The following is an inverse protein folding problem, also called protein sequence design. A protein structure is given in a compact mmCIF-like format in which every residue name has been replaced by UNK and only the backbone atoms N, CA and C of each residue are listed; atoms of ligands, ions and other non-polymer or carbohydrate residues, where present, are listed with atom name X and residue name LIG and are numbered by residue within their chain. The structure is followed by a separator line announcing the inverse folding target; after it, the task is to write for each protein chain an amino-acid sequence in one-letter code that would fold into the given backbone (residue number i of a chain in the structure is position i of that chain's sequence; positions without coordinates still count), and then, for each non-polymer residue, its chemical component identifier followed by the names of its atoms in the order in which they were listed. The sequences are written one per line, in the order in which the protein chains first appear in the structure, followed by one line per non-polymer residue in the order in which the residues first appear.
data_IF_200576535692
#
_entry.id   IF_200576535692
#
_cell.length_a   1.000
_cell.length_b   1.000
_cell.length_c   1.000
_cell.angle_alpha   90.00
_cell.angle_beta   90.00
_cell.angle_gamma   90.00
#
_symmetry.space_group_name_H-M   'P 1'
#
loop_
_entity.id
_entity.type
_entity.pdbx_description
1 polymer ?
#
# COMPACT_ATOMS: atom_id res chain seq x y z
N UNK A 1 15.01 -2.79 7.03
CA UNK A 1 15.07 -1.42 6.07
C UNK A 1 14.31 -2.21 5.10
N UNK A 2 12.98 -1.65 5.57
CA UNK A 2 11.87 -1.63 4.36
C UNK A 2 12.31 -0.91 3.02
N UNK A 3 12.18 -1.54 1.72
CA UNK A 3 11.85 -0.83 0.63
C UNK A 3 10.73 -0.74 -0.23
N UNK A 4 10.14 -0.02 0.01
CA UNK A 4 9.34 0.15 -1.01
C UNK A 4 9.17 0.12 -2.27
N UNK A 5 8.34 -1.02 -2.86
CA UNK A 5 8.47 -0.98 -4.15
C UNK A 5 7.21 -0.89 -4.83
N UNK A 6 6.91 0.40 -5.07
CA UNK A 6 6.12 0.30 -6.24
C UNK A 6 6.27 -0.06 -7.34
N UNK A 7 4.97 -1.12 -7.20
CA UNK A 7 4.99 -1.97 -9.14
C UNK A 7 5.25 -0.99 -10.20
N UNK A 8 5.02 0.32 -10.56
CA UNK A 8 5.17 1.25 -11.03
C UNK A 8 6.38 1.35 -11.68
N UNK A 9 6.19 0.44 -12.93
CA UNK A 9 8.10 0.60 -13.61
C UNK A 9 7.89 1.85 -14.73
N UNK A 10 9.16 2.68 -14.64
CA UNK A 10 9.74 3.67 -15.40
C UNK A 10 9.40 2.76 -17.29
N UNK A 11 9.08 3.53 -18.10
CA UNK A 11 8.93 2.56 -19.63
C UNK A 11 10.48 2.47 -19.59
N UNK A 12 11.61 3.48 -19.09
CA UNK A 12 12.79 3.43 -19.70
C UNK A 12 12.82 2.00 -19.28
N UNK A 13 13.13 1.52 -18.34
CA UNK A 13 13.74 0.44 -17.49
C UNK A 13 13.64 -1.12 -17.95
N UNK A 14 15.00 -1.60 -17.87
CA UNK A 14 15.25 -3.04 -18.43
C UNK A 14 13.50 -3.92 -17.97
N UNK A 15 13.70 -3.52 -17.20
CA UNK A 15 12.06 -4.30 -16.14
C UNK A 15 10.91 -4.06 -16.86
N UNK A 16 10.43 -2.94 -17.32
CA UNK A 16 9.46 -2.24 -18.07
C UNK A 16 9.38 -2.98 -19.14
N UNK A 17 10.25 -2.91 -20.07
CA UNK A 17 10.50 -3.42 -21.47
C UNK A 17 10.61 -4.86 -21.66
N UNK A 18 10.92 -5.65 -20.48
CA UNK A 18 10.66 -7.26 -20.71
C UNK A 18 9.20 -7.59 -20.40
N UNK A 19 8.64 -7.34 -19.62
CA UNK A 19 6.97 -6.86 -19.59
C UNK A 19 6.81 -6.53 -20.47
N UNK A 20 6.97 -5.50 -21.07
CA UNK A 20 6.08 -5.00 -22.11
C UNK A 20 6.57 -5.64 -23.52
N UNK A 21 7.69 -7.14 -23.82
CA UNK A 21 7.86 -7.55 -24.91
C UNK A 21 6.93 -8.75 -24.51
N UNK A 22 6.21 -8.79 -23.10
CA UNK A 22 5.13 -10.23 -23.34
C UNK A 22 3.66 -9.37 -23.33
N UNK A 23 3.65 -8.27 -23.73
CA UNK A 23 2.43 -7.56 -23.85
C UNK A 23 1.59 -7.55 -22.53
N UNK A 24 2.30 -7.13 -21.77
CA UNK A 24 2.08 -7.19 -20.13
C UNK A 24 2.11 -5.94 -19.18
N UNK A 25 2.27 -4.81 -19.94
CA UNK A 25 2.58 -3.71 -19.36
C UNK A 25 1.39 -3.06 -19.64
N UNK A 26 0.40 -2.33 -19.29
CA UNK A 26 -1.18 -1.36 -19.79
C UNK A 26 -0.24 -0.01 -20.23
N UNK A 27 -0.84 -0.05 -21.36
CA UNK A 27 -0.32 1.14 -22.43
C UNK A 27 -1.24 2.61 -22.04
N UNK A 28 -1.92 2.97 -21.91
CA UNK A 28 -3.26 4.24 -21.70
C UNK A 28 -2.00 5.16 -21.01
N UNK A 29 -1.47 5.01 -19.87
CA UNK A 29 -0.36 5.73 -19.23
C UNK A 29 0.69 6.39 -19.55
N UNK A 30 1.17 5.31 -20.41
CA UNK A 30 2.84 5.46 -21.53
C UNK A 30 2.15 6.47 -22.83
N UNK A 31 0.90 6.73 -23.04
CA UNK A 31 0.45 7.08 -24.33
C UNK A 31 -0.03 8.37 -23.67
N UNK A 32 -0.46 8.33 -22.43
CA UNK A 32 -1.03 9.94 -21.74
C UNK A 32 0.18 10.57 -21.11
N UNK A 33 1.24 10.44 -21.28
CA UNK A 33 2.54 10.63 -20.76
C UNK A 33 2.38 11.05 -19.48
N UNK A 34 2.00 10.35 -18.47
CA UNK A 34 1.60 10.19 -17.16
C UNK A 34 2.72 10.30 -16.30
N UNK A 35 2.98 11.19 -15.63
CA UNK A 35 4.35 11.47 -14.75
C UNK A 35 4.04 10.97 -13.45
N UNK A 36 5.30 9.86 -13.25
CA UNK A 36 5.44 10.06 -11.34
C UNK A 36 5.27 11.67 -10.77
N UNK A 37 4.87 11.38 -9.57
CA UNK A 37 4.93 12.66 -8.72
C UNK A 37 5.87 12.37 -7.51
N UNK A 38 6.76 11.40 -7.15
CA UNK A 38 7.80 11.20 -6.73
C UNK A 38 9.50 11.46 -7.63
N UNK A 39 9.27 11.23 -8.92
CA UNK A 39 10.24 11.32 -9.49
C UNK A 39 9.58 12.18 -11.07
N UNK A 40 9.41 12.98 -10.79
CA UNK A 40 8.39 13.91 -12.00
C UNK A 40 8.93 13.78 -13.51
N UNK A 41 10.05 13.17 -13.73
CA UNK A 41 10.99 12.78 -14.82
C UNK A 41 10.60 11.32 -15.41
N UNK A 42 10.06 10.68 -14.82
CA UNK A 42 9.52 9.46 -15.19
C UNK A 42 7.79 9.40 -15.76
N UNK A 43 7.83 8.58 -16.67
CA UNK A 43 6.70 7.79 -17.56
C UNK A 43 5.97 6.35 -17.39
N UNK A 44 5.17 5.90 -16.12
CA UNK A 44 5.14 4.58 -16.02
C UNK A 44 3.73 3.73 -16.23
N UNK A 45 3.78 2.61 -15.78
CA UNK A 45 2.31 2.00 -15.93
C UNK A 45 2.77 0.72 -14.58
N UNK A 46 1.85 0.05 -14.75
CA UNK A 46 1.57 -1.35 -14.06
C UNK A 46 1.86 -2.63 -14.72
N UNK A 47 1.97 -3.70 -14.93
CA UNK A 47 1.85 -4.75 -14.95
C UNK A 47 0.38 -5.12 -15.23
N UNK A 48 0.15 -6.56 -16.23
CA UNK A 48 -1.04 -7.09 -16.43
C UNK A 48 -0.83 -7.97 -15.09
N UNK A 49 -0.97 -7.55 -13.86
CA UNK A 49 -1.35 -9.36 -12.95
C UNK A 49 -2.24 -10.30 -13.32
N UNK A 50 -3.20 -10.22 -14.60
CA UNK A 50 -3.92 -11.05 -14.90
C UNK A 50 -3.09 -11.95 -15.61
N UNK A 51 -1.85 -11.48 -16.51
CA UNK A 51 -1.22 -12.47 -17.24
C UNK A 51 -0.15 -13.61 -16.32
N UNK A 52 -0.53 -15.17 -16.69
CA UNK A 52 0.37 -15.48 -15.35
C UNK A 52 1.84 -15.89 -15.97
N UNK A 53 1.89 -15.63 -17.33
CA UNK A 53 3.48 -15.36 -17.88
C UNK A 53 3.94 -14.05 -16.91
N UNK A 54 3.37 -12.78 -17.06
CA UNK A 54 3.82 -11.45 -15.88
C UNK A 54 4.03 -11.77 -14.67
N UNK A 55 2.84 -12.69 -14.39
CA UNK A 55 3.12 -12.69 -13.10
C UNK A 55 4.42 -13.47 -12.72
N UNK A 56 4.55 -14.56 -13.23
CA UNK A 56 5.90 -15.28 -13.26
C UNK A 56 6.98 -14.65 -13.37
N UNK A 57 7.35 -14.17 -14.49
CA UNK A 57 8.50 -12.45 -14.89
C UNK A 57 8.28 -11.64 -13.42
N UNK A 58 7.75 -11.02 -13.41
CA UNK A 58 7.30 -10.14 -12.16
C UNK A 58 7.79 -10.31 -10.93
N UNK A 59 8.09 -11.84 -10.59
CA UNK A 59 8.25 -12.70 -9.70
C UNK A 59 10.37 -13.13 -9.82
N UNK A 60 10.42 -13.18 -10.69
CA UNK A 60 11.84 -13.28 -11.52
C UNK A 60 12.86 -12.49 -11.08
N UNK A 61 11.71 -11.19 -11.36
CA UNK A 61 12.86 -9.46 -10.92
C UNK A 61 12.86 -9.18 -9.38
N UNK A 62 11.47 -9.80 -8.82
CA UNK A 62 11.72 -9.88 -7.22
C UNK A 62 13.11 -10.29 -6.85
N UNK A 63 12.97 -11.79 -7.12
CA UNK A 63 13.87 -12.60 -6.48
C UNK A 63 14.99 -12.51 -7.04
N UNK A 64 15.47 -11.95 -8.31
CA UNK A 64 16.87 -11.63 -8.31
C UNK A 64 17.65 -10.75 -7.52
N UNK A 65 16.64 -9.61 -7.34
CA UNK A 65 16.99 -8.19 -6.93
C UNK A 65 16.90 -7.99 -6.07
N UNK A 66 15.96 -8.38 -5.03
CA UNK A 66 15.22 -8.39 -3.82
C UNK A 66 15.54 -9.64 -2.83
N UNK A 67 14.47 -10.51 -3.57
CA UNK A 67 14.66 -11.70 -2.06
C UNK A 67 15.63 -12.45 -1.83
N UNK A 68 16.75 -12.47 -2.83
CA UNK A 68 17.73 -13.29 -2.74
C UNK A 68 18.99 -11.95 -2.18
N UNK A 69 18.59 -11.21 -1.32
CA UNK A 69 18.90 -9.96 -0.71
C UNK A 69 18.72 -10.41 0.80
N UNK A 70 17.77 -11.35 0.70
CA UNK A 70 17.13 -11.34 1.89
C UNK A 70 15.85 -10.88 2.65
N UNK A 71 15.15 -10.54 1.95
CA UNK A 71 13.86 -9.79 2.19
C UNK A 71 12.70 -10.73 2.50
N UNK A 72 12.30 -10.69 3.78
CA UNK A 72 11.96 -11.56 4.34
C UNK A 72 10.04 -11.14 4.70
N UNK A 73 9.10 -9.99 4.15
CA UNK A 73 8.26 -9.41 3.83
C UNK A 73 8.16 -8.70 2.68
N UNK A 74 6.91 -8.21 2.59
CA UNK A 74 6.54 -7.51 1.14
C UNK A 74 5.57 -6.24 1.96
N UNK A 75 6.34 -4.83 1.53
CA UNK A 75 4.95 -3.86 1.27
C UNK A 75 4.79 -3.02 0.34
N UNK A 76 3.51 -3.46 -0.39
CA UNK A 76 2.90 -3.40 -1.75
C UNK A 76 1.79 -2.09 -1.79
N UNK A 77 2.47 -1.32 -1.98
CA UNK A 77 1.99 0.05 -1.54
C UNK A 77 1.38 0.52 -3.22
N UNK A 78 0.38 1.27 -3.79
CA UNK A 78 -0.22 1.57 -5.25
C UNK A 78 -0.87 0.22 -5.47
N UNK A 79 -1.35 -0.65 -4.94
CA UNK A 79 -1.76 -2.15 -5.41
C UNK A 79 -2.89 -1.85 -5.90
N UNK A 80 -3.82 -0.44 -5.65
CA UNK A 80 -4.96 -0.70 -6.42
C UNK A 80 -5.53 -0.32 -8.05
N UNK A 81 -4.77 -0.94 -9.02
CA UNK A 81 -3.31 0.13 -9.16
C UNK A 81 -3.53 1.35 -9.03
N UNK A 82 -2.48 2.30 -8.63
CA UNK A 82 -2.82 3.97 -8.52
C UNK A 82 -2.13 4.46 -9.34
N UNK A 83 -2.32 4.01 -10.80
CA UNK A 83 -1.51 5.24 -11.71
C UNK A 83 -1.18 7.09 -11.51
N UNK A 84 -2.67 7.08 -11.46
CA UNK A 84 -2.90 8.64 -10.86
C UNK A 84 -3.77 8.74 -10.03
N UNK A 85 -3.97 9.71 -8.40
CA UNK A 85 -4.26 9.79 -7.54
C UNK A 85 -5.63 10.70 -8.04
N UNK A 86 -6.50 11.09 -7.10
CA UNK A 86 -7.93 12.00 -7.32
C UNK A 86 -8.11 12.14 -8.63
N UNK A 87 -8.42 10.45 -9.64
CA UNK A 87 -8.95 10.55 -11.38
C UNK A 87 -10.05 9.73 -11.18
N UNK A 88 -11.12 10.02 -12.21
CA UNK A 88 -12.14 9.83 -12.35
C UNK A 88 -11.85 7.78 -12.90
N UNK A 89 -13.02 7.26 -11.66
CA UNK A 89 -12.43 5.77 -11.83
C UNK A 89 -13.05 5.71 -13.39
N UNK A 90 -13.43 5.77 -14.15
CA UNK A 90 -13.35 5.06 -16.13
C UNK A 90 -12.30 5.31 -16.07
N UNK A 91 -11.36 6.54 -15.80
CA UNK A 91 -10.30 6.97 -16.66
C UNK A 91 -9.15 5.95 -15.70
N UNK A 92 -9.12 5.57 -14.66
CA UNK A 92 -8.41 4.80 -13.77
C UNK A 92 -8.58 2.95 -13.86
N UNK A 93 -10.15 3.04 -14.77
CA UNK A 93 -9.99 1.63 -15.60
C UNK A 93 -9.59 1.58 -16.99
N UNK A 94 -9.44 2.45 -17.62
CA UNK A 94 -9.07 2.35 -18.55
C UNK A 94 -7.47 2.54 -18.70
N UNK A 95 -6.44 3.53 -17.72
CA UNK A 95 -5.37 2.98 -17.48
C UNK A 95 -4.45 2.04 -17.21
N UNK A 96 -5.84 0.91 -16.63
CA UNK A 96 -5.14 -0.53 -16.53
C UNK A 96 -6.19 -1.41 -16.89
N UNK A 97 -6.28 -1.25 -18.56
CA UNK A 97 -6.71 -2.20 -19.40
C UNK A 97 -6.16 -1.89 -20.76
N UNK A 98 -7.06 -3.04 -21.41
CA UNK A 98 -7.41 -4.14 -21.11
C UNK A 98 -6.93 -5.03 -20.65
N UNK A 99 -6.94 -6.08 -19.41
CA UNK A 99 -6.36 -7.16 -19.16
C UNK A 99 -6.40 -8.52 -19.87
N UNK A 100 -5.33 -9.35 -19.68
CA UNK A 100 -5.27 -10.45 -20.04
C UNK A 100 -6.74 -11.36 -20.20
N UNK A 101 -7.58 -10.99 -19.01
CA UNK A 101 -8.48 -12.10 -19.20
C UNK A 101 -10.20 -10.82 -19.35
N UNK A 102 -9.51 -10.24 -20.10
CA UNK A 102 -10.61 -8.78 -20.68
C UNK A 102 -10.92 -7.53 -20.03
N UNK A 103 -11.77 -6.96 -20.49
CA UNK A 103 -12.28 -5.60 -19.83
C UNK A 103 -11.90 -5.44 -18.22
N UNK A 104 -10.99 -4.10 -18.89
CA UNK A 104 -10.71 -3.55 -16.89
C UNK A 104 -12.28 -3.30 -16.46
N UNK A 105 -12.99 -3.00 -17.02
CA UNK A 105 -14.16 -2.56 -16.20
C UNK A 105 -14.85 -4.07 -15.16
N UNK A 106 -14.58 -5.17 -15.57
CA UNK A 106 -14.41 -6.07 -15.28
C UNK A 106 -13.94 -6.67 -14.24
N UNK A 107 -12.63 -6.21 -14.17
CA UNK A 107 -11.49 -6.85 -13.69
C UNK A 107 -11.03 -6.11 -12.23
N UNK A 108 -11.04 -4.75 -12.79
CA UNK A 108 -9.78 -3.66 -12.16
C UNK A 108 -9.82 -4.04 -10.61
N UNK A 109 -10.95 -4.10 -9.90
CA UNK A 109 -10.93 -4.35 -8.38
C UNK A 109 -10.06 -5.64 -7.98
N UNK A 110 -10.08 -6.74 -8.46
CA UNK A 110 -9.34 -7.99 -7.96
C UNK A 110 -7.67 -7.68 -7.98
N UNK A 111 -7.40 -6.44 -8.93
CA UNK A 111 -5.83 -6.49 -8.91
C UNK A 111 -4.70 -6.97 -7.59
N UNK A 112 -5.08 -6.25 -6.60
CA UNK A 112 -4.55 -6.50 -5.60
C UNK A 112 -4.54 -8.34 -5.29
N UNK A 113 -5.51 -9.08 -5.52
CA UNK A 113 -5.35 -10.40 -5.10
C UNK A 113 -4.74 -10.85 -6.59
N UNK A 114 -4.54 -10.79 -7.43
CA UNK A 114 -3.62 -11.49 -8.31
C UNK A 114 -2.22 -11.40 -8.27
N UNK A 115 -1.87 -9.74 -7.80
CA UNK A 115 -0.67 -9.61 -7.66
C UNK A 115 0.14 -9.93 -6.39
N UNK A 116 -0.75 -10.17 -4.83
CA UNK A 116 -0.26 -11.19 -4.18
C UNK A 116 0.25 -11.97 -4.11
N UNK A 117 -1.19 -13.32 -5.34
CA UNK A 117 -0.95 -14.38 -5.82
C UNK A 117 0.32 -14.45 -6.53
N UNK A 118 0.70 -13.68 -7.09
CA UNK A 118 2.21 -13.60 -7.74
C UNK A 118 3.48 -13.43 -6.95
N UNK A 119 3.73 -12.86 -5.97
CA UNK A 119 3.94 -12.74 -5.01
C UNK A 119 4.59 -14.07 -3.98
N UNK A 120 3.27 -14.52 -3.83
CA UNK A 120 3.32 -15.52 -2.73
C UNK A 120 3.30 -16.94 -3.51
N UNK A 121 3.12 -16.79 -4.53
CA UNK A 121 3.30 -18.21 -5.10
C UNK A 121 4.62 -18.06 -5.90
N UNK A 122 5.80 -17.32 -5.79
CA UNK A 122 6.65 -17.25 -6.70
C UNK A 122 7.58 -17.47 -5.50
N UNK A 123 7.42 -16.64 -4.50
CA UNK A 123 8.19 -16.95 -2.84
C UNK A 123 8.60 -18.37 -2.61
N UNK A 124 6.84 -18.49 -2.76
CA UNK A 124 6.68 -20.49 -2.51
C UNK A 124 7.56 -21.37 -3.03
N UNK A 125 7.66 -20.75 -4.62
CA UNK A 125 8.22 -21.59 -5.20
C UNK A 125 9.71 -21.80 -4.81
N UNK A 126 10.38 -20.57 -4.54
CA UNK A 126 12.10 -20.89 -4.29
C UNK A 126 11.81 -21.10 -2.85
N UNK A 127 11.32 -21.16 -1.85
CA UNK A 127 11.54 -21.69 -0.72
C UNK A 127 9.87 -21.95 0.00
N UNK A 128 9.74 -23.39 -0.28
CA UNK A 128 8.80 -23.55 0.27
C UNK A 128 8.15 -24.06 2.03
N UNK A 129 9.36 -23.58 2.70
CA UNK A 129 9.10 -23.44 3.98
C UNK A 129 9.16 -22.30 4.68
N UNK A 130 9.48 -21.32 3.97
CA UNK A 130 9.54 -19.51 4.19
C UNK A 130 7.89 -19.24 4.22
N UNK A 131 7.69 -18.30 5.65
CA UNK A 131 6.31 -17.81 5.40
C UNK A 131 6.48 -16.77 4.60
N UNK A 132 5.56 -16.31 3.87
CA UNK A 132 5.11 -15.39 3.08
C UNK A 132 4.79 -13.97 4.04
N UNK A 133 4.79 -13.02 3.86
CA UNK A 133 4.01 -11.92 4.39
C UNK A 133 4.00 -10.49 3.64
N UNK A 134 2.56 -10.12 3.31
CA UNK A 134 2.31 -9.32 2.59
C UNK A 134 1.28 -8.36 3.15
N UNK A 135 1.65 -6.86 3.51
CA UNK A 135 1.15 -5.94 3.35
C UNK A 135 0.61 -5.26 2.59
N UNK A 136 -0.56 -4.90 1.81
CA UNK A 136 -0.99 -4.10 1.01
C UNK A 136 -1.69 -3.24 1.12
N UNK A 137 -2.03 -2.38 0.33
CA UNK A 137 -2.77 -1.27 0.33
C UNK A 137 -4.40 -1.41 0.09
N UNK A 138 -5.19 -2.22 -1.09
CA UNK A 138 -6.17 -2.36 -1.33
C UNK A 138 -6.44 -4.20 -0.87
N UNK A 139 -7.39 -4.23 -0.85
CA UNK A 139 -7.88 -6.10 -0.84
C UNK A 139 -9.13 -6.08 -1.95
N UNK A 140 -9.16 -7.40 -2.21
CA UNK A 140 -10.05 -8.10 -2.88
C UNK A 140 -10.77 -9.31 -2.02
N UNK A 141 -11.66 -9.89 -1.79
CA UNK A 141 -12.50 -11.39 -1.43
C UNK A 141 -11.53 -12.29 -1.74
N UNK A 142 -10.93 -13.02 -0.41
CA UNK A 142 -10.20 -14.58 -0.96
C UNK A 142 -8.46 -14.00 -0.67
N UNK A 143 -8.21 -12.91 -0.60
CA UNK A 143 -6.91 -12.20 -0.33
C UNK A 143 -6.03 -13.03 0.74
N UNK A 144 -6.91 -13.15 1.91
CA UNK A 144 -5.89 -13.73 3.36
C UNK A 144 -5.17 -15.28 2.57
N UNK A 145 -5.94 -15.97 1.84
CA UNK A 145 -5.56 -17.25 1.36
C UNK A 145 -3.46 -16.81 0.88
N UNK A 146 -3.35 -15.75 0.37
CA UNK A 146 -1.73 -15.19 0.30
C UNK A 146 -1.20 -14.56 1.31
N UNK A 147 -1.43 -14.89 2.35
CA UNK A 147 -0.85 -14.28 3.54
C UNK A 147 -0.59 -12.69 3.53
N UNK A 148 -2.15 -12.18 3.20
CA UNK A 148 -1.70 -10.68 3.12
C UNK A 148 -2.95 -10.02 4.34
N UNK A 149 -1.84 -8.89 4.67
CA UNK A 149 -2.65 -8.10 5.47
C UNK A 149 -3.06 -6.70 4.68
N UNK A 150 -4.20 -6.27 5.06
CA UNK A 150 -4.08 -4.86 4.05
C UNK A 150 -4.11 -3.59 5.31
N UNK A 151 -3.81 -2.62 4.57
CA UNK A 151 -3.94 -0.94 4.99
C UNK A 151 -4.97 -0.46 4.78
N UNK A 152 -5.64 0.61 5.29
CA UNK A 152 -6.81 2.28 4.52
C UNK A 152 -6.03 3.14 4.02
N UNK A 153 -4.89 2.88 3.17
CA UNK A 153 -4.06 3.60 2.88
C UNK A 153 -3.79 5.64 2.90
N UNK A 154 -3.78 6.51 2.86
CA UNK A 154 -3.45 7.65 3.07
C UNK A 154 -4.23 8.07 3.62
N UNK A 155 -4.91 8.01 4.71
CA UNK A 155 -5.51 8.67 5.84
C UNK A 155 -5.81 9.55 6.66
N UNK A 156 -6.49 10.67 6.74
CA UNK A 156 -5.80 12.16 7.54
C UNK A 156 -5.82 11.70 8.61
N UNK A 157 -5.27 12.30 9.59
CA UNK A 157 -4.85 12.64 11.66
C UNK A 157 -5.94 13.49 11.45
N UNK A 158 -7.11 13.25 11.69
CA UNK A 158 -8.75 13.84 12.06
C UNK A 158 -9.06 12.66 12.77
N UNK A 159 -10.09 13.46 13.77
CA UNK A 159 -11.24 12.59 14.85
C UNK A 159 -12.12 11.72 13.98
N UNK A 160 -12.37 12.27 12.83
CA UNK A 160 -13.54 11.33 11.54
C UNK A 160 -13.16 10.53 11.27
N UNK A 161 -11.66 10.37 10.62
CA UNK A 161 -10.67 9.71 9.91
C UNK A 161 -10.74 8.01 10.82
N UNK A 162 -10.10 8.57 12.09
CA UNK A 162 -10.30 7.48 13.46
C UNK A 162 -11.29 6.77 13.64
N UNK A 163 -12.33 7.81 14.09
CA UNK A 163 -14.21 7.33 13.77
C UNK A 163 -13.93 5.98 12.86
N UNK A 164 -14.20 6.81 11.50
CA UNK A 164 -14.06 6.04 10.35
C UNK A 164 -13.54 4.75 9.88
N UNK A 165 -12.19 4.69 10.60
CA UNK A 165 -11.53 3.27 10.86
C UNK A 165 -11.50 2.16 11.60
N UNK A 166 -12.32 2.92 12.68
CA UNK A 166 -13.14 1.29 13.73
C UNK A 166 -14.12 0.82 12.54
N UNK A 167 -14.54 1.16 11.90
CA UNK A 167 -16.02 0.72 11.46
C UNK A 167 -15.47 0.15 10.11
N UNK A 168 -14.26 0.53 9.35
CA UNK A 168 -13.93 0.11 8.77
C UNK A 168 -13.24 -1.08 8.87
N UNK A 169 -12.21 -1.21 9.36
CA UNK A 169 -11.86 -3.02 10.66
C UNK A 169 -12.62 -3.34 10.91
N UNK A 170 -13.90 -3.49 11.06
CA UNK A 170 -14.59 -3.94 11.49
C UNK A 170 -15.49 -5.03 10.28
N UNK A 171 -15.74 -3.94 9.50
CA UNK A 171 -15.96 -4.53 8.11
C UNK A 171 -15.20 -5.16 6.93
N UNK A 172 -14.08 -5.26 7.29
CA UNK A 172 -12.95 -6.44 6.40
C UNK A 172 -12.98 -7.28 7.64
N UNK A 173 -13.25 -7.32 8.88
CA UNK A 173 -12.92 -8.52 9.25
C UNK A 173 -14.04 -9.74 8.77
N UNK A 174 -15.61 -8.80 9.04
CA UNK A 174 -16.54 -9.54 8.58
C UNK A 174 -16.68 -10.16 7.05
N UNK A 175 -16.25 -9.11 6.39
CA UNK A 175 -15.85 -9.49 4.98
C UNK A 175 -14.95 -10.55 4.68
N UNK A 176 -14.35 -11.33 5.78
CA UNK A 176 -13.20 -12.41 5.56
C UNK A 176 -12.19 -11.74 5.23
N UNK A 177 -11.55 -10.50 6.05
CA UNK A 177 -10.04 -9.76 5.96
C UNK A 177 -9.69 -9.24 6.65
N UNK A 178 -9.40 -10.31 8.15
CA UNK A 178 -9.55 -9.76 9.11
C UNK A 178 -8.05 -9.23 9.66
N UNK A 179 -7.46 -9.60 8.63
CA UNK A 179 -5.69 -8.94 8.69
C UNK A 179 -5.33 -7.64 8.15
N UNK A 180 -6.60 -6.50 9.08
CA UNK A 180 -6.26 -5.55 8.76
C UNK A 180 -5.85 -4.22 9.53
N UNK A 181 -4.90 -3.46 9.31
CA UNK A 181 -4.62 -2.52 9.93
C UNK A 181 -4.56 -1.07 9.42
N UNK A 182 -4.21 0.20 10.04
CA UNK A 182 -4.39 1.61 9.39
C UNK A 182 -3.43 2.14 9.69
N UNK A 183 -2.89 3.21 9.23
CA UNK A 183 -2.06 3.94 9.57
C UNK A 183 -2.23 4.73 11.15
N UNK A 184 -1.70 4.53 12.32
CA UNK A 184 -1.79 5.06 13.68
C UNK A 184 -1.37 6.70 13.47
N UNK A 185 -2.43 7.28 14.01
CA UNK A 185 -2.00 8.70 13.75
C UNK A 185 -2.51 9.03 12.52
N UNK A 186 -2.84 8.61 11.59
CA UNK A 186 -2.95 9.10 10.19
C UNK A 186 -1.82 9.11 9.55
N UNK A 187 -1.88 9.00 7.96
CA UNK A 187 -0.62 8.99 7.25
C UNK A 187 -0.67 10.98 7.11
N UNK A 188 -1.58 11.49 6.21
CA UNK A 188 -1.79 13.10 5.95
C UNK A 188 -1.93 13.84 6.84
N UNK A 189 -0.70 14.44 6.81
CA UNK A 189 -0.92 15.10 8.61
C UNK A 189 -1.61 17.04 8.00
N UNK A 190 -2.42 17.50 8.90
CA UNK A 190 -3.39 18.40 8.62
C UNK A 190 -1.76 19.66 9.25
N UNK A 191 -1.34 20.65 8.06
CA UNK A 191 -0.60 21.97 8.45
C UNK A 191 -0.40 22.81 9.89
N UNK A 192 -1.87 22.61 10.72
CA UNK A 192 -1.71 22.83 12.16
C UNK A 192 -0.66 22.27 13.23
N UNK A 193 -0.94 20.94 12.91
CA UNK A 193 0.16 19.54 13.47
C UNK A 193 1.38 20.06 13.35
N UNK A 194 1.88 19.86 11.99
CA UNK A 194 3.02 20.19 11.48
C UNK A 194 3.84 21.23 12.05
N UNK A 195 2.78 22.33 12.53
CA UNK A 195 3.47 23.42 12.89
C UNK A 195 3.56 23.67 14.01
N UNK A 196 2.97 23.10 14.78
CA UNK A 196 2.34 23.36 16.89
C UNK A 196 3.62 22.99 17.22
N UNK A 197 3.03 24.15 18.32
CA UNK A 197 4.50 24.25 19.43
C UNK A 197 4.41 23.74 20.77
N UNK A 198 5.28 23.75 21.72
CA UNK A 198 4.66 23.64 22.60
C UNK A 198 4.04 24.17 23.47
N UNK A 199 3.18 23.60 24.08
CA UNK A 199 2.02 24.51 25.04
C UNK A 199 0.77 24.64 24.05
N UNK A 200 0.73 24.73 23.05
CA UNK A 200 -0.22 25.22 21.98
C UNK A 200 -1.41 24.01 21.88
N UNK A 201 -2.62 24.51 21.95
CA UNK A 201 -3.72 23.69 21.70
C UNK A 201 -3.68 22.17 20.77
N UNK A 202 -2.66 22.84 19.42
CA UNK A 202 -3.03 21.85 18.53
C UNK A 202 -2.00 20.71 18.81
N UNK A 203 -0.75 21.23 19.52
CA UNK A 203 0.34 19.77 20.07
C UNK A 203 -0.66 19.05 20.93
N UNK A 204 -1.52 19.95 22.00
CA UNK A 204 -2.29 19.16 22.86
C UNK A 204 -3.36 18.03 22.24
N UNK A 205 -4.10 18.34 20.91
CA UNK A 205 -5.24 17.59 20.26
C UNK A 205 -4.22 16.80 19.64
N UNK A 206 -3.29 17.10 18.73
CA UNK A 206 -2.20 15.43 18.27
C UNK A 206 -1.68 14.95 18.92
N UNK A 207 -1.22 15.23 20.10
CA UNK A 207 -0.83 13.95 21.29
C UNK A 207 -1.92 13.00 22.00
N UNK A 208 -3.48 13.82 22.31
CA UNK A 208 -4.18 13.58 22.54
C UNK A 208 -5.26 12.32 21.35
N UNK A 209 -4.94 12.66 20.12
CA UNK A 209 -5.83 11.95 19.00
C UNK A 209 -4.91 11.20 18.48
N UNK A 210 -3.19 11.27 18.36
CA UNK A 210 -2.21 10.21 18.54
C UNK A 210 -2.50 8.86 19.72
N UNK A 211 -2.31 8.98 21.23
CA UNK A 211 -2.92 8.24 22.37
C UNK A 211 -4.38 7.56 21.66
N UNK A 212 -5.21 8.08 21.60
CA UNK A 212 -6.62 7.63 20.94
C UNK A 212 -5.99 6.47 20.35
N UNK A 213 -5.37 7.14 18.52
CA UNK A 213 -5.29 5.78 17.47
C UNK A 213 -4.44 4.97 18.25
N UNK A 214 -3.48 5.09 18.79
CA UNK A 214 -2.54 3.75 20.02
C UNK A 214 -3.55 2.86 20.93
N UNK A 215 -4.41 3.23 21.46
CA UNK A 215 -5.65 2.25 22.27
C UNK A 215 -6.22 1.77 21.05
N UNK A 216 -6.91 2.39 20.05
CA UNK A 216 -7.40 1.44 18.63
C UNK A 216 -6.85 0.61 18.49
N UNK A 217 -5.15 1.26 18.10
CA UNK A 217 -4.23 0.13 17.12
C UNK A 217 -3.65 -1.11 18.08
N UNK A 218 -3.92 -1.14 19.36
CA UNK A 218 -3.64 -2.13 20.43
C UNK A 218 -4.27 -3.60 19.83
N UNK A 219 -5.62 -2.98 19.41
CA UNK A 219 -6.86 -4.29 19.06
C UNK A 219 -6.50 -4.80 17.77
N UNK A 220 -5.73 -4.14 16.69
CA UNK A 220 -5.77 -4.73 15.70
C UNK A 220 -4.77 -5.70 14.95
N UNK A 221 -4.69 -6.04 14.55
CA UNK A 221 -4.01 -7.44 14.07
C UNK A 221 -2.45 -7.14 13.89
N UNK A 222 -2.07 -6.26 13.51
CA UNK A 222 -1.05 -5.25 12.93
C UNK A 222 -0.66 -3.62 13.85
N UNK A 223 0.29 -3.59 14.60
CA UNK A 223 0.52 -2.82 15.33
C UNK A 223 1.51 -1.61 14.73
N UNK A 224 0.87 -0.40 13.63
CA UNK A 224 2.15 -0.21 12.97
C UNK A 224 1.47 1.66 12.92
N UNK A 225 2.81 2.27 13.75
CA UNK A 225 2.62 3.23 13.52
C UNK A 225 3.50 4.01 12.40
N UNK A 226 3.34 4.79 11.46
CA UNK A 226 3.26 5.33 9.98
C UNK A 226 2.50 6.86 9.78
N UNK A 227 3.36 6.96 8.93
CA UNK A 227 2.61 8.56 8.30
C UNK A 227 3.61 10.01 7.85
N UNK A 228 3.38 11.05 7.60
CA UNK A 228 3.97 12.04 7.19
C UNK A 228 4.57 13.04 8.68
N UNK A 229 5.39 13.75 9.13
CA UNK A 229 5.61 14.67 9.98
C UNK A 229 4.75 15.37 10.81
N UNK A 230 4.56 15.64 11.89
CA UNK A 230 5.81 14.87 12.67
C UNK A 230 5.90 13.46 13.11
N UNK A 231 7.05 13.02 13.44
CA UNK A 231 7.04 11.57 14.27
C UNK A 231 6.32 11.34 15.57
N UNK A 232 5.49 9.89 14.76
CA UNK A 232 4.67 9.56 16.18
C UNK A 232 4.96 8.59 16.60
N UNK A 233 6.20 8.16 16.86
CA UNK A 233 6.32 6.67 17.95
C UNK A 233 6.50 7.89 19.13
N UNK A 234 5.80 7.08 20.41
CA UNK A 234 5.82 7.25 21.53
C UNK A 234 6.50 8.45 22.61
N UNK A 235 7.86 7.88 22.21
CA UNK A 235 8.39 8.84 22.45
C UNK A 235 8.86 10.11 21.89
N UNK A 236 8.48 9.93 20.77
CA UNK A 236 8.80 11.46 19.92
C UNK A 236 7.05 12.43 20.12
N UNK A 237 6.36 11.62 20.36
CA UNK A 237 5.34 12.62 21.01
C UNK A 237 5.08 12.96 22.02
N UNK A 238 5.28 12.60 22.97
CA UNK A 238 5.51 13.35 24.00
C UNK A 238 6.12 13.33 25.30
N UNK A 239 6.86 14.29 26.08
CA UNK A 239 8.09 13.96 27.03
C UNK A 239 7.52 12.74 27.79
N UNK A 240 8.89 12.51 28.69
CA UNK A 240 8.94 11.05 29.06
C UNK A 240 8.25 11.22 30.47
N UNK A 241 7.58 10.59 31.02
CA UNK A 241 6.72 10.63 32.28
C UNK A 241 5.24 11.62 32.22
N UNK A 242 4.94 11.94 31.16
CA UNK A 242 3.90 12.89 30.53
C UNK A 242 2.70 11.21 30.25
N UNK A 243 1.31 11.89 30.85
CA UNK A 243 0.27 10.93 30.72
C UNK A 243 -0.03 10.30 29.40
N UNK A 244 0.77 11.19 28.26
CA UNK A 244 0.24 11.13 26.56
C UNK A 244 1.71 9.53 26.17
N UNK A 245 2.92 9.56 27.04
CA UNK A 245 4.00 9.13 27.33
C UNK A 245 4.11 6.97 28.01
N UNK A 246 3.01 7.37 29.20
CA UNK A 246 2.80 6.15 30.13
C UNK A 246 1.87 5.42 29.48
#
# INVERSE_FOLDING_TARGET
VGSEMCIRDSYTTEHYKELDALGAMYQQAIKDSIRDWIYPGYIGSFYDAYNPEARKLFWEQMNEHLYSLGIDAWWMDASEPNVQDNTDIEYRKALCGPTYLGPSTKYFNAYALENAEAIYDGQRSVNPDDRVFLLTRSGFAGQQRYSTATWSGDIGTRWEDMKAQISAGLNFAMSGIPYWTMDIGGFSVENRYMAAKEGSEDLREWRELNNRWYQFGAFCPLFRSHGQYPCREIYNIAPEGSPTYQ
#
